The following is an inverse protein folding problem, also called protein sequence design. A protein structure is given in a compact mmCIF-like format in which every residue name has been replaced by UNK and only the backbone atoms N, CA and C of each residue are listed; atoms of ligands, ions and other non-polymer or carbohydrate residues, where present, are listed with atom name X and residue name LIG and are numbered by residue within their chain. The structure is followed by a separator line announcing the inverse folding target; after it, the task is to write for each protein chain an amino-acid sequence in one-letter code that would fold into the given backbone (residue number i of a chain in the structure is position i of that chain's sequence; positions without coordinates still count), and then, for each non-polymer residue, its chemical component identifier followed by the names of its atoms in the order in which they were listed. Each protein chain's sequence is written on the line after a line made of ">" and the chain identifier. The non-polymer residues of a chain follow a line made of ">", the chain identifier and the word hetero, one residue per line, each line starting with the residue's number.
data_IF_421689958964
#
_entry.id   IF_421689958964
#
_cell.length_a   1.000
_cell.length_b   1.000
_cell.length_c   1.000
_cell.angle_alpha   90.00
_cell.angle_beta   90.00
_cell.angle_gamma   90.00
#
_symmetry.space_group_name_H-M   'P 1'
#
loop_
_entity.id
_entity.type
_entity.pdbx_description
1 polymer ?
#
# COMPACT_ATOMS: atom_id res chain seq x y z
N UNK A 1 0.23 14.73 -9.65
CA UNK A 1 -1.02 14.53 -9.38
C UNK A 1 -1.32 13.31 -8.35
N UNK A 2 -2.19 12.88 -7.77
CA UNK A 2 -2.26 12.07 -7.20
C UNK A 2 -3.09 11.31 -7.91
N UNK A 3 -3.02 10.23 -8.23
CA UNK A 3 -4.30 9.16 -9.42
C UNK A 3 -5.71 8.80 -8.59
N UNK A 4 -6.69 8.67 -9.07
CA UNK A 4 -8.29 8.49 -8.80
C UNK A 4 -7.64 6.72 -8.18
N UNK A 5 -9.02 5.91 -6.93
CA UNK A 5 -8.50 4.77 -6.50
C UNK A 5 -8.84 3.51 -7.78
N UNK A 6 -9.78 4.23 -8.59
CA UNK A 6 -9.80 3.39 -9.88
C UNK A 6 -8.77 3.16 -10.92
N UNK A 7 -7.84 4.40 -11.01
CA UNK A 7 -6.76 3.25 -11.98
C UNK A 7 -5.84 2.82 -11.26
N UNK A 8 -5.90 2.49 -9.81
CA UNK A 8 -4.60 1.53 -9.26
C UNK A 8 -5.48 0.46 -9.02
N UNK A 9 -7.13 -0.33 -8.72
CA UNK A 9 -7.87 -1.37 -8.97
C UNK A 9 -8.63 -1.48 -9.69
N UNK A 10 -9.65 -2.52 -9.77
CA UNK A 10 -10.66 -2.84 -10.50
C UNK A 10 -11.85 -2.39 -10.45
N UNK A 11 -11.92 -1.20 -9.60
CA UNK A 11 -12.74 -0.66 -9.26
C UNK A 11 -13.75 -0.05 -10.76
N UNK A 12 -15.40 -0.08 -10.85
CA UNK A 12 -15.69 0.39 -11.89
C UNK A 12 -16.73 1.54 -11.11
N UNK A 13 -17.10 2.49 -11.85
CA UNK A 13 -17.70 3.58 -11.47
C UNK A 13 -19.27 3.18 -10.81
N UNK A 14 -20.17 3.36 -9.98
CA UNK A 14 -21.47 2.79 -9.88
C UNK A 14 -21.71 1.37 -9.66
N UNK A 15 -20.32 0.84 -9.63
CA UNK A 15 -20.34 -0.45 -8.61
C UNK A 15 -20.98 -0.41 -7.01
N UNK A 16 -21.43 -1.32 -6.31
CA UNK A 16 -21.58 -1.14 -4.98
C UNK A 16 -21.06 -2.16 -3.88
N UNK A 17 -19.38 -1.98 -4.38
CA UNK A 17 -18.62 -2.66 -3.83
C UNK A 17 -17.91 -1.91 -2.47
N UNK A 18 -17.09 -2.21 -1.92
CA UNK A 18 -16.28 -1.76 -0.41
C UNK A 18 -15.79 -0.57 -1.72
N UNK A 19 -14.72 -1.00 -2.18
CA UNK A 19 -14.15 0.31 -3.16
C UNK A 19 -15.04 1.51 -3.53
N UNK A 20 -16.17 1.45 -3.74
CA UNK A 20 -17.40 2.76 -3.99
C UNK A 20 -17.46 3.51 -2.68
N UNK A 21 -17.88 2.40 -1.73
CA UNK A 21 -17.89 2.71 -0.18
C UNK A 21 -16.89 3.77 0.30
N UNK A 22 -15.62 3.32 -0.28
CA UNK A 22 -14.24 3.74 0.24
C UNK A 22 -14.30 4.98 -0.65
N UNK A 23 -14.65 4.77 -1.54
CA UNK A 23 -14.15 6.60 -2.42
C UNK A 23 -15.59 7.33 -1.83
N UNK A 24 -16.85 7.12 -1.85
CA UNK A 24 -17.57 7.92 -1.08
C UNK A 24 -17.62 8.61 0.33
N UNK A 25 -16.65 7.62 1.23
CA UNK A 25 -16.31 8.15 2.48
C UNK A 25 -14.90 9.34 2.33
N UNK A 26 -14.17 8.59 1.94
CA UNK A 26 -12.73 9.64 2.02
C UNK A 26 -12.56 10.28 0.59
N UNK A 27 -13.18 10.12 -0.31
CA UNK A 27 -13.14 10.68 -2.11
C UNK A 27 -11.86 9.88 -2.82
N UNK A 28 -11.68 9.94 -4.11
CA UNK A 28 -11.68 9.61 -4.87
C UNK A 28 -10.10 9.39 -5.16
N UNK A 29 -9.98 10.42 -4.31
CA UNK A 29 -7.87 10.42 -4.16
C UNK A 29 -7.47 10.10 -2.22
N UNK A 30 -8.49 9.35 -1.36
CA UNK A 30 -8.48 9.27 -0.45
C UNK A 30 -7.99 11.10 0.35
N UNK A 31 -8.30 11.88 0.14
CA UNK A 31 -8.26 13.50 0.29
C UNK A 31 -8.99 13.51 1.59
N UNK A 32 -9.82 12.67 2.31
CA UNK A 32 -10.34 12.46 3.53
C UNK A 32 -9.55 11.82 4.50
N UNK A 33 -8.61 11.27 4.14
CA UNK A 33 -7.95 10.92 4.82
C UNK A 33 -6.47 11.80 5.16
N UNK A 34 -6.03 12.02 7.14
CA UNK A 34 -4.75 12.26 7.44
C UNK A 34 -3.56 11.62 6.87
N UNK A 35 -1.97 12.04 6.61
CA UNK A 35 -0.84 11.07 6.65
C UNK A 35 -0.68 9.80 7.43
N UNK A 36 -1.00 9.82 8.03
CA UNK A 36 -0.97 8.75 9.80
C UNK A 36 -2.09 7.66 9.10
N UNK A 37 -3.36 8.28 8.63
CA UNK A 37 -4.43 6.88 8.11
C UNK A 37 -4.17 6.39 6.91
N UNK A 38 -3.41 7.13 6.35
CA UNK A 38 -3.11 6.50 4.70
C UNK A 38 -1.75 5.42 5.07
N UNK A 39 -1.01 5.93 6.20
CA UNK A 39 0.19 4.71 5.66
C UNK A 39 -0.15 3.54 7.03
N UNK A 40 -1.20 4.16 7.96
CA UNK A 40 -2.23 2.91 8.71
C UNK A 40 -2.63 1.49 7.73
N UNK A 41 -3.70 2.20 6.85
CA UNK A 41 -3.70 1.67 5.80
C UNK A 41 -3.13 0.71 5.05
N UNK A 42 -1.88 1.44 4.41
CA UNK A 42 -0.97 0.91 3.77
C UNK A 42 -0.41 -0.69 5.08
N UNK A 43 0.23 -0.27 6.09
CA UNK A 43 0.51 -1.84 6.47
C UNK A 43 -0.37 -2.62 7.05
N UNK A 44 -1.57 -2.59 6.97
CA UNK A 44 -2.59 -3.49 7.25
C UNK A 44 -2.69 -4.08 5.70
N UNK A 45 -3.03 -3.74 4.76
CA UNK A 45 -2.61 -4.09 3.32
C UNK A 45 -1.80 -4.78 3.44
N UNK A 46 -0.81 -4.48 3.59
CA UNK A 46 0.75 -5.65 3.25
C UNK A 46 0.98 -6.28 3.93
N UNK A 47 0.60 -6.22 5.25
CA UNK A 47 0.42 -7.14 6.90
C UNK A 47 -0.35 -8.31 6.14
N UNK A 48 -1.41 -8.57 5.56
CA UNK A 48 -2.40 -9.11 5.12
C UNK A 48 -1.97 -9.94 3.71
N UNK A 49 -1.42 -9.27 3.06
CA UNK A 49 -1.01 -9.74 1.86
C UNK A 49 0.71 -10.64 2.04
N UNK A 50 1.09 -10.30 2.66
CA UNK A 50 2.10 -11.62 3.52
C UNK A 50 1.79 -13.04 4.59
N UNK A 51 0.44 -12.39 4.71
CA UNK A 51 -0.28 -13.93 5.14
C UNK A 51 -0.98 -14.50 4.25
N UNK A 52 -1.12 -13.98 2.98
CA UNK A 52 -1.49 -14.79 2.26
C UNK A 52 -0.55 -15.68 1.08
N UNK A 53 1.06 -14.82 1.33
CA UNK A 53 1.94 -14.95 0.35
C UNK A 53 2.45 -16.10 0.51
N UNK A 54 3.10 -17.17 -0.38
CA UNK A 54 3.57 -18.82 -0.19
C UNK A 54 5.05 -18.29 0.10
N UNK A 55 5.66 -19.10 1.25
CA UNK A 55 7.11 -18.67 1.54
C UNK A 55 7.39 -18.23 2.62
N UNK A 56 8.55 -18.21 2.88
CA UNK A 56 9.11 -17.61 4.42
C UNK A 56 10.13 -16.58 3.87
N UNK A 57 9.71 -15.20 5.01
CA UNK A 57 11.01 -13.87 4.89
C UNK A 57 11.93 -14.56 5.28
N UNK A 58 13.16 -14.41 4.88
CA UNK A 58 14.61 -14.75 5.12
C UNK A 58 14.94 -14.10 6.38
N UNK A 59 15.88 -14.66 7.09
CA UNK A 59 16.12 -13.91 8.35
C UNK A 59 17.16 -12.31 7.48
N UNK A 60 18.21 -12.35 6.54
CA UNK A 60 18.53 -11.76 5.85
C UNK A 60 17.59 -10.14 5.79
N UNK A 61 16.11 -11.11 5.03
CA UNK A 61 15.52 -9.81 4.90
C UNK A 61 14.88 -9.32 5.91
N UNK A 62 14.55 -9.87 7.03
CA UNK A 62 14.19 -9.43 8.47
C UNK A 62 15.03 -8.62 8.67
N UNK A 63 16.80 -9.02 8.91
CA UNK A 63 17.39 -8.03 9.33
C UNK A 63 17.55 -7.08 8.41
N UNK A 64 17.66 -6.43 7.20
CA UNK A 64 17.98 -5.16 6.32
C UNK A 64 16.47 -4.53 7.06
N UNK A 65 15.41 -4.73 6.97
CA UNK A 65 14.55 -4.26 7.13
C UNK A 65 14.27 -3.64 8.75
N UNK A 66 15.16 -3.83 9.23
CA UNK A 66 15.54 -3.14 11.07
C UNK A 66 16.32 -1.83 10.35
N UNK A 67 16.99 -2.33 9.82
CA UNK A 67 18.41 -0.90 9.71
C UNK A 67 17.76 0.00 8.19
N UNK A 68 16.54 -0.84 7.49
CA UNK A 68 15.80 0.34 7.06
C UNK A 68 14.95 1.42 7.67
N UNK A 69 14.76 1.21 9.12
CA UNK A 69 13.64 2.23 10.10
C UNK A 69 14.41 3.21 10.12
N UNK A 70 15.21 2.92 10.31
CA UNK A 70 16.88 4.29 10.79
C UNK A 70 17.33 5.02 10.14
N UNK A 71 18.13 3.98 9.08
CA UNK A 71 18.67 4.49 7.70
C UNK A 71 18.70 4.99 6.70
N UNK A 72 16.76 5.00 6.55
CA UNK A 72 16.54 5.27 5.64
C UNK A 72 15.32 6.34 5.54
N UNK A 73 15.29 7.48 4.77
CA UNK A 73 14.69 8.43 4.93
C UNK A 73 13.24 8.15 4.52
N UNK A 74 12.06 8.56 5.26
CA UNK A 74 10.75 8.50 4.52
C UNK A 74 10.55 8.83 2.92
N UNK A 75 11.13 9.34 1.90
CA UNK A 75 10.78 9.58 0.70
C UNK A 75 11.24 8.66 0.28
N UNK A 76 12.38 7.83 0.39
CA UNK A 76 13.37 6.63 0.15
C UNK A 76 12.41 5.40 0.43
N UNK A 77 11.85 5.20 1.89
CA UNK A 77 10.91 4.58 1.86
C UNK A 77 9.89 3.86 0.99
N UNK A 78 9.25 5.35 0.88
CA UNK A 78 8.41 5.56 -0.28
C UNK A 78 8.28 5.01 -1.42
N UNK A 79 9.29 5.42 -2.08
CA UNK A 79 9.86 4.92 -3.11
C UNK A 79 10.50 3.13 -3.25
N UNK A 80 10.69 2.69 -2.15
CA UNK A 80 11.10 1.80 -2.17
C UNK A 80 9.63 0.70 -1.97
N UNK A 81 8.60 0.88 -1.16
CA UNK A 81 7.34 0.53 -1.62
C UNK A 81 6.48 0.45 -2.79
N UNK A 82 6.76 1.54 -3.43
CA UNK A 82 5.80 1.80 -4.74
C UNK A 82 6.97 0.83 -5.80
N UNK A 83 8.30 0.58 -5.66
CA UNK A 83 8.72 -0.28 -6.34
C UNK A 83 8.74 -1.98 -5.95
N UNK A 84 8.37 -2.07 -5.06
CA UNK A 84 8.25 -3.33 -4.13
C UNK A 84 6.47 -3.56 -4.77
N UNK A 85 5.95 -3.11 -4.52
CA UNK A 85 4.29 -3.28 -5.02
C UNK A 85 3.90 -3.65 -6.95
N UNK A 86 4.71 -2.41 -7.23
CA UNK A 86 4.92 -2.83 -8.99
C UNK A 86 5.20 -4.17 -9.20
N UNK A 87 6.70 -4.66 -8.71
CA UNK A 87 6.98 -6.29 -8.23
C UNK A 87 6.20 -6.91 -8.14
N UNK A 88 5.59 -7.30 -7.06
CA UNK A 88 4.22 -8.17 -6.51
C UNK A 88 3.05 -7.68 -7.48
N UNK A 89 2.65 -6.81 -8.68
CA UNK A 89 1.95 -6.81 -9.24
C UNK A 89 1.79 -7.28 -10.53
N UNK A 90 3.41 -7.34 -11.07
CA UNK A 90 3.40 -7.53 -12.74
C UNK A 90 4.62 -9.40 -12.35
N UNK A 91 4.74 -9.86 -10.98
CA UNK A 91 5.23 -11.20 -11.41
C UNK A 91 4.45 -12.41 -11.18
#
# INVERSE_FOLDING_TARGET
>A
MAKPIGYWTTFQPGDQSLLSQMEGAWGSHFEGLNEAERVWMVYQLASQLLLDAEGSVSDTVQQVIQHTKTGVDNLNKLGLMQALIEQVKGG
#
